data_IF_283070787285
#
_entry.id   IF_283070787285
#
_cell.length_a   1.000
_cell.length_b   1.000
_cell.length_c   1.000
_cell.angle_alpha   90.00
_cell.angle_beta   90.00
_cell.angle_gamma   90.00
#
_symmetry.space_group_name_H-M   'P 1'
#
loop_
_entity.id
_entity.type
_entity.pdbx_description
1 polymer ?
#
# COMPACT_ATOMS: atom_id res chain seq x y z
N UNK A 1 -27.84 -23.31 -30.52
CA UNK A 1 -26.93 -22.92 -30.17
C UNK A 1 -26.76 -22.67 -28.68
N UNK A 2 -26.29 -23.50 -27.63
CA UNK A 2 -26.71 -23.33 -25.99
C UNK A 2 -25.24 -22.82 -25.56
N UNK A 3 -25.62 -21.55 -24.76
CA UNK A 3 -24.43 -20.76 -24.04
C UNK A 3 -24.68 -21.49 -22.19
N UNK A 4 -23.77 -22.00 -21.69
CA UNK A 4 -23.62 -21.75 -20.69
C UNK A 4 -22.85 -20.54 -20.01
N UNK A 5 -22.86 -19.99 -18.92
CA UNK A 5 -22.42 -19.04 -18.51
C UNK A 5 -21.76 -19.40 -16.86
N UNK A 6 -21.15 -19.33 -17.02
CA UNK A 6 -20.40 -20.02 -15.46
C UNK A 6 -19.80 -18.61 -14.99
N UNK A 7 -19.89 -18.74 -13.46
CA UNK A 7 -19.53 -17.70 -12.46
C UNK A 7 -18.11 -17.72 -12.74
N UNK A 8 -17.53 -16.46 -12.77
CA UNK A 8 -15.96 -16.33 -13.11
C UNK A 8 -15.41 -16.96 -11.04
N UNK A 9 -14.80 -17.15 -11.57
CA UNK A 9 -13.40 -18.11 -10.38
C UNK A 9 -12.43 -17.14 -10.23
N UNK A 10 -12.23 -17.26 -8.82
CA UNK A 10 -11.29 -16.22 -8.62
C UNK A 10 -9.75 -16.73 -8.36
N UNK A 11 -9.15 -16.63 -9.25
CA UNK A 11 -7.79 -17.28 -8.78
C UNK A 11 -6.93 -16.75 -7.46
N UNK A 12 -7.28 -17.99 -6.58
CA UNK A 12 -6.91 -18.13 -5.49
C UNK A 12 -5.17 -18.18 -5.04
N UNK A 13 -4.80 -17.75 -6.15
CA UNK A 13 -3.44 -17.76 -5.56
C UNK A 13 -2.65 -16.31 -5.13
N UNK A 14 -1.18 -16.68 -4.67
CA UNK A 14 -0.45 -15.65 -3.87
C UNK A 14 -0.42 -14.52 -5.53
N UNK A 15 -0.68 -13.44 -5.08
CA UNK A 15 -0.74 -12.23 -5.88
C UNK A 15 1.23 -12.17 -5.90
N UNK A 16 1.72 -12.22 -7.30
CA UNK A 16 2.71 -11.76 -7.01
C UNK A 16 3.06 -10.56 -7.82
N UNK A 17 4.06 -9.25 -7.06
CA UNK A 17 4.00 -7.88 -7.25
C UNK A 17 4.73 -7.77 -8.60
N UNK A 18 4.68 -7.01 -9.61
CA UNK A 18 4.81 -6.68 -10.87
C UNK A 18 6.42 -5.74 -10.53
N UNK A 19 6.49 -5.15 -9.99
CA UNK A 19 7.46 -3.90 -9.52
C UNK A 19 9.22 -4.87 -8.76
N UNK A 20 8.60 -5.40 -7.70
CA UNK A 20 9.66 -6.21 -7.09
C UNK A 20 10.13 -7.78 -6.87
N UNK A 21 8.47 -8.42 -7.61
CA UNK A 21 9.03 -10.04 -8.27
C UNK A 21 8.48 -10.70 -6.77
N UNK A 22 8.34 -10.06 -5.34
CA UNK A 22 7.80 -10.60 -4.12
C UNK A 22 6.13 -11.40 -4.15
N UNK A 23 5.98 -11.83 -3.40
CA UNK A 23 4.45 -12.30 -3.37
C UNK A 23 3.98 -11.26 -1.73
N UNK A 24 2.22 -11.52 -2.45
CA UNK A 24 1.45 -10.97 -1.10
C UNK A 24 0.86 -9.61 -0.92
N UNK A 25 1.61 -8.86 -2.60
CA UNK A 25 1.59 -7.05 -2.44
C UNK A 25 0.78 -6.97 -3.79
N UNK A 26 0.61 -5.92 -4.04
CA UNK A 26 0.25 -5.38 -5.10
C UNK A 26 1.50 -4.62 -6.00
N UNK A 27 1.82 -4.39 -6.86
CA UNK A 27 2.83 -3.07 -7.42
C UNK A 27 2.30 -2.09 -7.17
N UNK A 28 1.01 -1.61 -7.25
CA UNK A 28 0.61 -0.14 -6.44
C UNK A 28 0.95 0.36 -5.10
N UNK A 29 0.97 -1.06 -4.17
CA UNK A 29 1.77 -0.96 -2.78
C UNK A 29 2.75 -1.50 -2.50
N UNK A 30 3.38 -1.15 -3.48
CA UNK A 30 4.88 -1.96 -3.27
C UNK A 30 5.51 -0.44 -2.94
N UNK A 31 6.36 -0.88 -1.68
CA UNK A 31 7.27 0.16 -1.68
C UNK A 31 8.83 0.26 -1.33
N UNK A 32 9.25 -1.38 -2.22
CA UNK A 32 10.66 -1.96 -2.44
C UNK A 32 10.61 -0.80 -4.06
N UNK A 33 12.32 -1.16 -4.47
CA UNK A 33 13.05 -0.87 -5.07
C UNK A 33 12.74 -2.23 -6.45
N UNK A 34 12.25 -1.57 -7.93
CA UNK A 34 12.10 -2.64 -8.54
C UNK A 34 13.23 -3.39 -9.16
N UNK A 35 12.76 -4.64 -9.43
CA UNK A 35 13.34 -6.14 -9.49
C UNK A 35 13.28 -6.60 -10.86
N UNK A 36 14.10 -6.51 -11.68
CA UNK A 36 13.89 -7.50 -12.92
C UNK A 36 13.27 -8.77 -12.91
N UNK A 37 12.57 -9.32 -13.54
CA UNK A 37 12.32 -10.67 -13.67
C UNK A 37 13.09 -11.41 -14.32
N UNK A 38 14.01 -11.26 -14.81
CA UNK A 38 14.58 -11.53 -16.27
C UNK A 38 16.36 -12.03 -15.60
N UNK A 39 16.71 -10.82 -15.25
CA UNK A 39 18.28 -10.99 -14.38
C UNK A 39 18.09 -10.80 -13.00
N UNK A 40 17.21 -10.28 -12.07
CA UNK A 40 17.19 -9.65 -10.92
C UNK A 40 17.71 -8.61 -10.82
N UNK A 41 17.96 -7.90 -11.44
CA UNK A 41 18.50 -6.14 -11.33
C UNK A 41 17.72 -4.92 -10.84
N UNK A 42 18.36 -4.26 -10.41
CA UNK A 42 17.64 -2.97 -9.38
C UNK A 42 16.74 -2.17 -11.05
N UNK A 43 15.99 -2.45 -11.74
CA UNK A 43 15.35 -2.13 -12.79
C UNK A 43 13.94 -3.08 -13.29
N UNK A 44 12.82 -2.46 -13.72
CA UNK A 44 12.22 -2.89 -14.50
C UNK A 44 12.30 -3.75 -15.47
N UNK A 45 11.29 -4.84 -15.81
CA UNK A 45 11.97 -6.05 -17.38
C UNK A 45 11.78 -5.39 -18.46
N UNK A 46 11.34 -4.22 -18.35
CA UNK A 46 11.32 -2.89 -19.99
C UNK A 46 12.15 -2.77 -20.27
N UNK A 47 13.16 -2.27 -19.17
CA UNK A 47 14.60 -1.93 -18.77
C UNK A 47 15.85 -2.70 -19.26
N UNK A 48 15.57 -3.55 -18.91
CA UNK A 48 16.72 -4.42 -19.07
C UNK A 48 17.28 -4.88 -20.24
N UNK A 49 19.07 -4.50 -20.22
CA UNK A 49 19.58 -4.51 -21.11
C UNK A 49 20.35 -5.82 -20.91
N UNK A 50 20.28 -6.94 -20.33
CA UNK A 50 20.70 -8.12 -20.20
C UNK A 50 20.16 -8.94 -21.56
N UNK A 51 21.19 -9.53 -22.26
CA UNK A 51 21.16 -10.22 -23.64
C UNK A 51 21.06 -11.88 -22.92
N UNK A 52 19.60 -12.47 -23.18
CA UNK A 52 19.60 -13.71 -23.13
C UNK A 52 19.13 -14.14 -24.84
N UNK A 53 19.52 -15.65 -24.92
CA UNK A 53 19.32 -16.56 -25.94
C UNK A 53 18.02 -16.88 -25.51
N UNK A 54 16.75 -16.67 -26.87
CA UNK A 54 15.65 -17.13 -26.80
C UNK A 54 15.40 -18.01 -28.04
N UNK A 55 14.23 -18.79 -27.27
CA UNK A 55 13.54 -19.64 -28.19
C UNK A 55 13.00 -19.17 -29.27
N UNK A 56 12.26 -19.69 -30.47
CA UNK A 56 11.40 -18.96 -31.66
C UNK A 56 10.26 -18.63 -30.91
N UNK A 57 9.79 -18.55 -29.98
CA UNK A 57 8.37 -18.17 -29.18
C UNK A 57 9.14 -16.64 -28.38
N UNK A 58 10.55 -16.32 -28.82
CA UNK A 58 10.96 -14.96 -27.38
C UNK A 58 10.87 -15.45 -26.34
N UNK A 59 11.25 -16.65 -25.76
CA UNK A 59 11.28 -16.70 -24.27
C UNK A 59 12.17 -16.84 -24.20
N UNK A 60 12.90 -16.62 -22.64
CA UNK A 60 14.65 -17.31 -22.41
C UNK A 60 14.62 -18.97 -22.43
N UNK A 61 15.92 -19.48 -23.18
CA UNK A 61 15.83 -20.79 -23.14
C UNK A 61 15.78 -21.27 -21.58
N UNK A 62 16.90 -20.63 -21.06
CA UNK A 62 17.83 -21.34 -19.60
C UNK A 62 17.21 -20.41 -18.93
N UNK A 63 15.73 -19.77 -18.62
CA UNK A 63 15.63 -19.05 -17.54
C UNK A 63 16.25 -19.46 -16.07
N UNK A 64 16.32 -18.40 -15.01
CA UNK A 64 17.04 -18.86 -13.78
C UNK A 64 15.97 -18.04 -12.90
N UNK A 65 15.54 -18.41 -11.89
CA UNK A 65 14.96 -17.81 -10.79
C UNK A 65 15.64 -17.12 -10.25
N UNK A 66 14.66 -15.83 -9.69
CA UNK A 66 15.73 -14.88 -9.14
C UNK A 66 14.83 -14.91 -7.83
N UNK A 67 14.22 -15.71 -6.93
CA UNK A 67 13.47 -16.09 -6.05
C UNK A 67 13.97 -17.72 -5.42
N UNK A 68 14.75 -18.43 -6.34
CA UNK A 68 14.96 -19.86 -5.53
C UNK A 68 16.36 -20.10 -6.19
N UNK A 69 16.67 -19.46 -7.31
CA UNK A 69 18.13 -19.64 -7.48
C UNK A 69 17.99 -20.58 -8.84
N UNK A 70 16.97 -21.79 -9.01
CA UNK A 70 16.99 -22.80 -9.87
C UNK A 70 16.99 -22.36 -11.49
N UNK A 71 17.62 -23.14 -12.33
CA UNK A 71 17.78 -23.08 -13.88
C UNK A 71 16.37 -23.67 -14.39
N UNK A 72 15.85 -23.22 -15.27
CA UNK A 72 14.55 -24.03 -16.16
C UNK A 72 13.43 -23.27 -15.57
N UNK A 73 13.03 -22.13 -14.80
CA UNK A 73 11.95 -21.31 -14.75
C UNK A 73 12.24 -20.14 -14.17
N UNK A 74 10.99 -18.99 -14.33
CA UNK A 74 11.39 -17.73 -13.57
C UNK A 74 10.68 -18.03 -12.39
N UNK A 75 10.48 -16.40 -11.54
CA UNK A 75 9.84 -16.32 -10.46
C UNK A 75 8.85 -16.61 -10.29
N UNK A 76 8.34 -16.09 -11.80
CA UNK A 76 6.75 -16.09 -11.58
C UNK A 76 6.00 -17.68 -12.02
N UNK A 77 6.79 -18.73 -12.33
CA UNK A 77 6.21 -20.00 -12.23
C UNK A 77 6.12 -20.69 -10.93
N UNK A 78 4.56 -20.66 -10.85
CA UNK A 78 3.58 -20.90 -9.77
C UNK A 78 4.28 -22.58 -9.28
N UNK A 79 4.95 -23.47 -10.05
CA UNK A 79 5.77 -24.79 -9.60
C UNK A 79 6.63 -24.87 -8.82
N UNK A 80 6.99 -23.48 -8.61
CA UNK A 80 8.72 -22.90 -8.11
C UNK A 80 8.55 -23.36 -6.62
N UNK A 81 9.33 -23.95 -5.56
CA UNK A 81 9.33 -24.33 -4.46
C UNK A 81 9.46 -23.39 -3.46
N UNK A 82 9.95 -22.06 -3.89
CA UNK A 82 9.68 -20.71 -3.26
C UNK A 82 8.38 -19.95 -3.26
N UNK A 83 7.68 -20.08 -4.39
CA UNK A 83 6.13 -19.84 -5.01
C UNK A 83 5.62 -19.86 -3.86
N UNK A 84 4.89 -18.87 -3.08
CA UNK A 84 3.75 -19.13 -1.93
C UNK A 84 2.98 -20.27 -2.18
N UNK A 85 2.76 -21.54 -1.94
CA UNK A 85 1.46 -22.10 -2.07
C UNK A 85 0.14 -22.05 -1.67
N UNK A 86 -0.87 -21.24 -2.08
CA UNK A 86 -2.02 -20.45 -1.41
C UNK A 86 -2.44 -22.10 -0.17
N UNK A 87 -2.38 -22.09 0.81
CA UNK A 87 -3.19 -22.93 1.64
C UNK A 87 -4.76 -23.13 1.17
N UNK A 88 -5.11 -24.18 0.48
CA UNK A 88 -6.27 -24.32 0.09
C UNK A 88 -7.71 -24.47 0.83
N UNK A 89 -7.09 -24.02 2.54
CA UNK A 89 -7.80 -24.17 3.56
C UNK A 89 -8.65 -22.97 3.74
N UNK A 90 -8.38 -22.32 3.50
CA UNK A 90 -9.06 -20.54 3.88
C UNK A 90 -9.73 -20.31 1.92
N UNK A 91 -11.06 -21.19 1.68
CA UNK A 91 -12.25 -20.85 1.26
C UNK A 91 -12.90 -19.70 2.16
N UNK A 92 -12.51 -18.64 2.56
CA UNK A 92 -12.85 -17.40 2.67
C UNK A 92 -14.35 -17.75 2.53
N UNK A 93 -15.35 -18.34 3.39
CA UNK A 93 -16.85 -18.63 2.91
C UNK A 93 -17.20 -17.19 2.18
N UNK A 94 -17.76 -17.54 0.79
CA UNK A 94 -18.43 -16.53 0.29
C UNK A 94 -19.70 -16.19 0.89
N UNK A 95 -19.66 -15.19 1.72
CA UNK A 95 -20.48 -14.71 2.10
C UNK A 95 -21.29 -14.34 0.94
N UNK A 96 -22.45 -14.45 0.96
CA UNK A 96 -23.29 -14.82 0.11
C UNK A 96 -23.75 -13.21 0.24
N UNK A 97 -24.03 -12.55 -1.09
CA UNK A 97 -24.13 -11.53 -1.55
C UNK A 97 -25.28 -11.02 -0.44
N UNK A 98 -25.69 -10.33 0.38
CA UNK A 98 -26.88 -10.10 1.36
C UNK A 98 -27.57 -9.65 0.30
N UNK A 99 -29.23 -9.98 0.20
CA UNK A 99 -29.76 -9.37 -0.57
C UNK A 99 -30.11 -7.64 -0.24
N UNK A 100 -29.95 -6.81 -0.83
CA UNK A 100 -30.00 -5.53 -0.40
C UNK A 100 -31.33 -5.12 -0.22
N UNK A 101 -32.00 -5.13 0.75
CA UNK A 101 -33.19 -4.58 1.62
C UNK A 101 -33.36 -3.39 1.05
N UNK A 102 -33.96 -2.53 0.00
CA UNK A 102 -34.43 -1.58 -0.23
C UNK A 102 -34.66 -0.47 1.03
N UNK A 103 -35.54 -1.22 2.01
CA UNK A 103 -36.03 -0.52 3.02
C UNK A 103 -34.45 -0.23 4.41
N UNK A 104 -33.52 -0.90 4.11
CA UNK A 104 -32.03 -0.47 4.67
C UNK A 104 -30.93 -0.11 4.02
N UNK A 105 -30.90 2.02 4.69
CA UNK A 105 -30.42 2.67 4.21
C UNK A 105 -28.42 2.54 4.35
N UNK A 106 -27.59 2.64 3.55
CA UNK A 106 -26.59 2.66 3.35
C UNK A 106 -26.06 2.55 4.69
N UNK A 107 -26.22 3.85 5.27
CA UNK A 107 -25.66 4.57 6.25
C UNK A 107 -25.81 3.87 8.38
N UNK A 108 -27.19 2.57 7.44
CA UNK A 108 -27.53 1.80 8.54
C UNK A 108 -26.57 0.43 8.78
N UNK A 109 -26.38 -0.23 7.84
CA UNK A 109 -25.36 -1.40 7.64
C UNK A 109 -24.08 -0.91 7.77
N UNK A 110 -24.00 0.38 7.77
CA UNK A 110 -22.31 0.29 8.19
C UNK A 110 -21.87 0.35 9.98
N UNK A 111 -22.96 0.90 10.28
CA UNK A 111 -23.12 0.59 12.25
C UNK A 111 -23.11 -0.76 12.31
N UNK A 112 -24.01 -1.67 11.76
CA UNK A 112 -24.33 -3.07 11.93
C UNK A 112 -22.76 -3.74 12.06
N UNK A 113 -22.06 -3.19 10.94
CA UNK A 113 -21.10 -4.20 10.27
C UNK A 113 -19.88 -3.38 11.30
N UNK A 114 -19.41 -2.55 12.17
CA UNK A 114 -18.81 -2.08 13.20
C UNK A 114 -19.19 -2.84 14.60
N UNK A 115 -20.54 -3.02 14.98
CA UNK A 115 -20.71 -3.30 16.49
C UNK A 115 -20.06 -5.00 15.88
N UNK A 116 -20.49 -5.71 14.72
CA UNK A 116 -20.02 -7.08 14.65
C UNK A 116 -18.88 -7.20 14.71
N UNK A 117 -18.01 -6.25 14.11
CA UNK A 117 -16.24 -6.68 14.06
C UNK A 117 -15.36 -6.33 15.78
N UNK A 118 -16.53 -5.93 16.66
CA UNK A 118 -15.80 -5.69 18.17
C UNK A 118 -16.13 -7.17 18.43
N UNK A 119 -17.30 -8.19 18.19
CA UNK A 119 -17.89 -9.09 18.69
C UNK A 119 -17.00 -10.27 18.37
N UNK A 120 -16.14 -10.31 17.68
CA UNK A 120 -15.13 -11.07 17.09
C UNK A 120 -13.71 -11.19 17.54
N UNK A 121 -13.37 -10.00 18.13
CA UNK A 121 -12.15 -10.22 19.06
C UNK A 121 -11.58 -10.28 20.36
N UNK A 122 -12.12 -11.80 21.09
CA UNK A 122 -11.66 -12.51 22.10
C UNK A 122 -11.10 -14.09 21.28
N UNK A 123 -9.75 -14.19 21.17
CA UNK A 123 -8.76 -13.77 21.66
C UNK A 123 -7.36 -13.58 21.19
N UNK A 124 -6.64 -13.65 22.15
CA UNK A 124 -4.62 -13.46 21.96
C UNK A 124 -4.37 -11.88 21.92
N UNK A 125 -4.58 -10.50 22.28
CA UNK A 125 -3.80 -9.73 22.69
C UNK A 125 -2.08 -9.74 22.91
N UNK A 126 -1.19 -8.68 22.24
CA UNK A 126 -0.47 -8.43 23.25
C UNK A 126 0.16 -6.98 21.89
N UNK A 127 -0.51 -5.84 21.34
CA UNK A 127 0.24 -4.22 22.03
C UNK A 127 1.20 -3.97 21.60
N UNK A 128 1.40 -2.96 20.73
CA UNK A 128 0.51 -1.28 20.99
C UNK A 128 -0.63 -0.77 20.66
N UNK A 129 -1.37 0.18 21.19
CA UNK A 129 -1.85 1.36 20.75
C UNK A 129 -2.13 2.62 21.43
N UNK A 130 -1.90 3.64 20.63
CA UNK A 130 -1.32 5.14 21.03
C UNK A 130 -2.42 5.52 22.50
N UNK A 131 -1.70 6.52 23.17
CA UNK A 131 -2.08 7.66 24.11
C UNK A 131 -2.71 7.89 25.44
N UNK A 132 -2.48 8.06 26.24
CA UNK A 132 -3.05 8.84 27.41
C UNK A 132 -1.83 8.97 28.41
N UNK A 133 -2.05 10.58 28.70
CA UNK A 133 -1.25 11.71 29.69
C UNK A 133 -0.86 11.38 31.49
N UNK A 134 -0.14 11.45 31.45
CA UNK A 134 0.54 11.91 32.96
C UNK A 134 1.18 10.81 33.96
N UNK A 135 3.01 10.98 34.25
CA UNK A 135 3.48 10.21 35.16
C UNK A 135 5.01 10.21 34.91
N UNK A 136 5.59 10.86 35.21
CA UNK A 136 7.25 10.84 35.19
C UNK A 136 7.93 9.61 35.95
N UNK A 137 8.66 8.22 35.02
CA UNK A 137 9.80 7.89 36.04
C UNK A 137 10.05 7.26 34.73
N UNK A 138 11.28 7.93 33.55
CA UNK A 138 11.96 6.85 32.97
C UNK A 138 12.91 5.93 33.07
N UNK A 139 12.48 4.73 32.06
CA UNK A 139 13.40 3.65 32.33
C UNK A 139 14.24 3.86 30.79
N UNK A 140 15.55 3.98 30.87
CA UNK A 140 16.77 4.55 30.22
C UNK A 140 16.28 3.29 29.04
N UNK A 141 16.07 3.80 27.65
CA UNK A 141 16.07 2.92 26.52
C UNK A 141 17.35 3.24 25.71
N UNK A 142 18.49 2.86 25.66
CA UNK A 142 19.71 2.98 25.02
C UNK A 142 19.54 2.25 23.39
N UNK A 143 19.11 3.33 22.71
CA UNK A 143 18.82 3.11 21.28
C UNK A 143 20.40 3.27 20.82
N UNK A 144 21.04 2.31 20.46
CA UNK A 144 21.95 2.11 19.34
C UNK A 144 21.62 2.90 18.13
N UNK A 145 22.60 4.29 17.60
CA UNK A 145 21.96 5.33 16.78
C UNK A 145 23.26 5.11 15.53
N UNK A 146 22.91 4.15 14.27
CA UNK A 146 23.91 4.31 13.52
C UNK A 146 23.60 5.51 12.67
N UNK A 147 24.60 6.29 12.17
CA UNK A 147 24.80 7.77 11.76
C UNK A 147 24.10 7.78 10.49
N UNK A 148 23.65 6.74 9.40
CA UNK A 148 22.84 7.79 8.60
C UNK A 148 21.38 7.80 9.12
N UNK A 149 21.08 7.14 10.29
CA UNK A 149 19.59 7.07 10.72
C UNK A 149 19.29 8.93 11.41
N UNK A 150 20.32 9.14 11.75
CA UNK A 150 20.62 10.76 12.40
C UNK A 150 20.34 11.08 11.46
N UNK A 151 20.88 11.01 10.43
CA UNK A 151 20.98 12.16 9.33
C UNK A 151 19.17 12.12 8.36
N UNK A 152 18.69 10.90 8.28
CA UNK A 152 17.48 10.84 8.02
C UNK A 152 16.26 11.11 9.12
N UNK A 153 16.98 11.52 10.37
CA UNK A 153 15.99 12.23 11.24
C UNK A 153 16.09 13.90 11.37
N UNK A 154 17.31 14.56 11.26
CA UNK A 154 17.57 15.92 10.71
C UNK A 154 16.83 16.44 9.32
N UNK A 155 16.39 15.53 8.10
CA UNK A 155 15.89 15.58 7.28
C UNK A 155 14.35 16.10 7.62
N UNK A 156 13.58 14.82 8.39
CA UNK A 156 12.23 14.70 8.34
C UNK A 156 12.44 15.69 9.31
N UNK A 157 13.12 16.21 10.58
CA UNK A 157 13.01 17.55 11.51
C UNK A 157 12.71 18.82 10.53
N UNK A 158 13.63 18.87 9.59
CA UNK A 158 13.66 19.92 9.05
C UNK A 158 12.81 19.97 8.01
N UNK A 159 11.62 19.25 7.28
CA UNK A 159 10.61 19.20 6.45
C UNK A 159 9.33 19.92 7.64
N UNK A 160 9.31 19.02 8.24
CA UNK A 160 8.10 19.50 9.59
C UNK A 160 8.74 20.95 10.03
N UNK A 161 9.74 21.65 10.02
CA UNK A 161 9.70 22.80 10.59
C UNK A 161 9.57 23.94 9.86
N UNK A 162 10.21 23.12 8.36
CA UNK A 162 9.04 24.04 7.15
C UNK A 162 8.18 24.36 6.81
N UNK A 163 6.76 22.97 6.75
CA UNK A 163 6.04 22.93 6.95
C UNK A 163 5.27 23.51 8.33
N UNK A 164 5.55 23.57 9.22
CA UNK A 164 4.80 24.47 10.09
C UNK A 164 5.44 25.58 10.41
N UNK A 165 6.60 26.44 9.90
CA UNK A 165 6.33 27.74 9.50
C UNK A 165 6.00 28.38 8.25
N UNK A 166 5.54 27.50 6.78
CA UNK A 166 4.66 27.99 6.10
C UNK A 166 3.08 28.18 6.84
N UNK A 167 2.71 26.62 7.60
CA UNK A 167 0.92 26.71 7.71
C UNK A 167 1.30 26.59 8.97
N UNK A 168 1.86 26.84 9.84
CA UNK A 168 1.51 27.28 11.54
C UNK A 168 0.46 27.63 11.75
N UNK A 169 0.28 29.13 11.21
CA UNK A 169 -0.74 29.94 11.68
C UNK A 169 -2.25 29.76 10.51
N UNK A 170 -1.81 28.88 9.50
CA UNK A 170 -3.15 28.82 8.98
C UNK A 170 -4.25 28.41 9.24
N UNK A 171 -6.08 28.96 9.19
CA UNK A 171 -6.64 28.23 9.28
C UNK A 171 -7.92 27.50 8.34
N UNK A 172 -7.50 26.50 8.00
CA UNK A 172 -7.93 25.67 6.63
C UNK A 172 -9.16 25.94 6.49
N UNK A 173 -10.04 25.55 7.87
CA UNK A 173 -11.21 25.54 7.91
C UNK A 173 -12.17 27.37 7.28
N UNK A 174 -11.35 27.79 7.76
CA UNK A 174 -11.89 29.09 7.20
C UNK A 174 -11.12 29.36 6.00
N UNK A 175 -9.90 29.52 5.62
CA UNK A 175 -9.83 29.06 3.85
C UNK A 175 -11.30 28.52 3.16
N UNK A 176 -11.31 27.12 3.28
CA UNK A 176 -12.12 26.20 2.53
C UNK A 176 -13.53 27.03 2.50
N UNK A 177 -13.92 27.75 3.80
CA UNK A 177 -15.36 28.10 3.33
C UNK A 177 -15.19 29.57 2.65
N UNK A 178 -14.53 29.77 2.48
CA UNK A 178 -14.24 31.33 1.73
C UNK A 178 -13.82 30.76 0.76
N UNK A 179 -13.30 30.08 -0.41
CA UNK A 179 -12.85 29.31 -1.19
C UNK A 179 -14.54 28.56 -1.68
N UNK A 180 -15.24 28.44 -1.35
CA UNK A 180 -16.50 28.14 -1.25
C UNK A 180 -17.94 29.16 -1.51
N UNK A 181 -17.51 30.10 -0.90
CA UNK A 181 -18.53 31.56 -0.69
C UNK A 181 -17.79 32.26 -2.26
N UNK A 182 -16.78 32.06 -2.65
CA UNK A 182 -16.38 33.49 -3.91
C UNK A 182 -16.28 32.24 -5.69
N UNK A 183 -16.98 33.22 -6.12
CA UNK A 183 -17.35 32.65 -7.35
C UNK A 183 -16.28 32.53 -8.42
N UNK A 184 -15.78 33.49 -8.58
CA UNK A 184 -14.42 33.80 -9.69
C UNK A 184 -13.39 33.18 -9.12
N UNK A 185 -12.87 32.72 -10.20
CA UNK A 185 -11.35 31.87 -9.75
C UNK A 185 -10.51 32.74 -9.54
N UNK A 186 -9.92 33.92 -10.16
CA UNK A 186 -9.03 34.70 -10.06
C UNK A 186 -9.18 34.88 -8.25
N UNK A 187 -10.54 35.15 -8.10
CA UNK A 187 -10.65 35.77 -6.48
C UNK A 187 -10.63 34.52 -5.57
N UNK A 188 -10.11 33.39 -5.85
CA UNK A 188 -9.99 32.11 -5.14
C UNK A 188 -8.53 32.04 -5.15
N UNK A 189 -8.01 32.21 -6.27
CA UNK A 189 -6.59 32.46 -5.90
C UNK A 189 -6.09 33.46 -4.91
N UNK A 190 -6.22 34.89 -5.12
CA UNK A 190 -6.09 35.53 -3.85
C UNK A 190 -6.31 35.14 -2.93
N UNK A 191 -7.64 34.83 -2.35
CA UNK A 191 -7.89 34.03 -1.19
C UNK A 191 -6.53 33.07 -0.70
N UNK A 192 -6.01 32.25 -1.65
CA UNK A 192 -5.00 31.17 -1.26
C UNK A 192 -3.75 32.12 -0.56
N UNK A 193 -3.57 33.22 -2.06
CA UNK A 193 -1.78 33.70 -1.73
C UNK A 193 -2.22 34.76 -0.55
N UNK A 194 -3.03 35.07 0.08
CA UNK A 194 -3.18 35.96 1.07
C UNK A 194 -2.92 35.06 2.49
N UNK A 195 -3.56 33.89 2.38
CA UNK A 195 -3.95 32.74 3.40
C UNK A 195 -2.49 32.11 3.93
N UNK A 196 -1.32 32.00 2.55
CA UNK A 196 -0.09 31.27 2.56
C UNK A 196 0.72 32.29 3.09
N UNK A 197 0.09 33.09 3.62
CA UNK A 197 1.96 33.78 4.02
C UNK A 197 3.11 34.09 3.51
N UNK A 198 2.57 34.08 2.45
CA UNK A 198 3.82 34.34 1.44
C UNK A 198 4.25 36.02 1.26
N UNK A 199 4.84 35.52 2.34
CA UNK A 199 5.52 37.14 2.77
C UNK A 199 7.03 37.09 2.11
N UNK A 200 6.68 37.82 0.69
CA UNK A 200 7.68 38.99 -0.10
C UNK A 200 9.08 38.93 1.70
#
# INVERSE_FOLDING_TARGET
MKVEIQRFQRRTGALQCFNCNHHHHAAAACQLSPRCLKCGGPHSHVQCTEKFETNQEGKIKNPVCINCGESGHLASWRGCRMFPKTAVNNYRQIKTARRVDPKISFSAITRENLNKDNASLKDNMSVYSEQDDMGISQPEVSVTVTPQKVDALKDIIYILNEFKRIFGKTDFNAIVQKLKSTDNDVDKIQVIVNSLSLST
#
